data_IF_534622504351
#
_entry.id   IF_534622504351
#
_cell.length_a   1.000
_cell.length_b   1.000
_cell.length_c   1.000
_cell.angle_alpha   90.00
_cell.angle_beta   90.00
_cell.angle_gamma   90.00
#
_symmetry.space_group_name_H-M   'P 1'
#
loop_
_entity.id
_entity.type
_entity.pdbx_description
1 polymer ?
#
# COMPACT_ATOMS: atom_id res chain seq x y z
N UNK A 1 14.47 51.45 -38.61
CA UNK A 1 13.57 51.08 -37.73
C UNK A 1 14.45 49.94 -36.94
N UNK A 2 13.83 50.38 -35.47
CA UNK A 2 14.61 49.29 -34.74
C UNK A 2 13.38 48.23 -33.93
N UNK A 3 13.04 47.08 -33.80
CA UNK A 3 12.36 46.29 -33.78
C UNK A 3 12.76 46.06 -32.29
N UNK A 4 12.31 45.71 -31.53
CA UNK A 4 12.17 44.94 -29.94
C UNK A 4 11.79 43.42 -30.15
N UNK A 5 13.77 43.09 -30.17
CA UNK A 5 13.41 41.60 -29.91
C UNK A 5 13.47 41.14 -28.31
N UNK A 6 12.40 40.49 -28.19
CA UNK A 6 12.11 39.91 -26.83
C UNK A 6 13.00 38.46 -26.79
N UNK A 7 13.94 38.54 -25.89
CA UNK A 7 14.32 36.42 -26.15
C UNK A 7 13.52 36.16 -24.47
N UNK A 8 13.70 35.02 -24.54
CA UNK A 8 12.69 34.29 -23.49
C UNK A 8 13.81 32.75 -23.25
N UNK A 9 14.85 32.75 -22.32
CA UNK A 9 15.96 31.95 -22.52
C UNK A 9 15.65 30.97 -21.27
N UNK A 10 14.43 30.60 -21.28
CA UNK A 10 13.95 29.47 -19.99
C UNK A 10 12.90 28.58 -20.27
N UNK A 11 13.29 27.33 -20.43
CA UNK A 11 13.10 26.25 -20.83
C UNK A 11 11.69 26.33 -20.35
N UNK A 12 10.28 26.63 -21.20
CA UNK A 12 9.01 25.76 -20.82
C UNK A 12 8.96 24.91 -20.01
N UNK A 13 8.24 24.48 -18.72
CA UNK A 13 8.31 23.03 -18.98
C UNK A 13 7.51 22.14 -19.78
N UNK A 14 8.16 21.26 -20.03
CA UNK A 14 7.18 20.54 -20.95
C UNK A 14 6.95 19.02 -20.42
N UNK A 15 5.73 18.14 -20.01
CA UNK A 15 4.88 17.16 -19.56
C UNK A 15 5.79 16.05 -20.57
N UNK A 16 6.86 15.41 -21.20
CA UNK A 16 7.10 15.21 -21.93
C UNK A 16 8.62 14.42 -21.36
N UNK A 17 9.16 13.37 -21.36
CA UNK A 17 10.81 13.10 -21.07
C UNK A 17 11.59 13.27 -21.73
N UNK A 18 11.71 13.92 -22.94
CA UNK A 18 12.04 14.42 -24.15
C UNK A 18 11.88 16.01 -24.68
N UNK A 19 12.41 16.66 -24.71
CA UNK A 19 12.17 18.36 -25.53
C UNK A 19 13.33 18.62 -26.26
N UNK A 20 12.64 19.76 -27.50
CA UNK A 20 13.93 20.59 -27.85
C UNK A 20 13.72 21.80 -28.69
N UNK A 21 14.49 22.59 -28.21
CA UNK A 21 14.02 23.95 -28.09
C UNK A 21 15.61 24.19 -29.13
N UNK A 22 14.76 25.47 -30.02
CA UNK A 22 16.00 26.48 -31.01
C UNK A 22 15.69 27.83 -30.90
N UNK A 23 16.41 28.76 -30.99
CA UNK A 23 16.16 30.13 -31.50
C UNK A 23 17.75 30.35 -32.58
N UNK A 24 17.13 30.67 -33.94
CA UNK A 24 17.77 31.10 -34.41
C UNK A 24 17.52 32.92 -35.29
N UNK A 25 18.79 33.42 -35.37
CA UNK A 25 18.69 34.85 -35.38
C UNK A 25 19.20 34.85 -37.15
N UNK A 26 18.69 36.09 -37.75
CA UNK A 26 19.16 36.11 -39.42
C UNK A 26 20.23 37.29 -39.04
N UNK A 27 21.28 36.81 -39.48
CA UNK A 27 21.89 38.58 -40.02
C UNK A 27 22.57 38.42 -41.25
N UNK A 28 22.12 39.70 -42.22
CA UNK A 28 22.56 39.55 -43.62
C UNK A 28 23.51 39.38 -43.90
N UNK A 29 23.95 38.55 -44.70
CA UNK A 29 25.08 37.50 -45.20
C UNK A 29 25.46 35.98 -45.11
N UNK A 30 24.58 35.27 -44.84
CA UNK A 30 24.95 33.75 -45.08
C UNK A 30 24.09 32.65 -44.73
N UNK A 31 23.98 31.76 -45.26
CA UNK A 31 23.36 30.54 -44.91
C UNK A 31 23.21 29.59 -44.21
N UNK A 32 22.54 29.12 -42.95
CA UNK A 32 22.77 28.16 -42.02
C UNK A 32 21.84 27.01 -42.54
N UNK A 33 22.49 25.73 -42.48
CA UNK A 33 21.63 24.41 -42.75
C UNK A 33 21.61 23.82 -41.20
N UNK A 34 20.23 23.38 -40.36
CA UNK A 34 19.74 22.63 -39.45
C UNK A 34 19.50 21.21 -39.56
N UNK A 35 20.12 20.40 -39.22
CA UNK A 35 19.85 18.67 -39.16
C UNK A 35 19.51 18.46 -38.12
N UNK A 36 18.44 18.23 -37.56
CA UNK A 36 17.40 17.46 -36.57
C UNK A 36 17.42 15.62 -36.85
N UNK A 37 17.91 15.07 -36.15
CA UNK A 37 18.12 13.65 -35.88
C UNK A 37 17.19 13.46 -34.68
N UNK A 38 16.22 12.50 -35.46
CA UNK A 38 14.99 12.67 -34.37
C UNK A 38 15.43 10.86 -34.49
N UNK A 39 15.11 10.25 -33.42
CA UNK A 39 15.35 8.55 -32.92
C UNK A 39 13.94 7.89 -32.10
N UNK A 40 13.27 7.10 -32.64
CA UNK A 40 12.46 6.54 -31.68
C UNK A 40 12.90 5.90 -30.43
N UNK A 41 12.66 6.34 -29.08
CA UNK A 41 12.96 5.77 -27.73
C UNK A 41 12.30 4.25 -28.02
N UNK A 42 13.16 3.23 -28.19
CA UNK A 42 12.91 1.87 -28.90
C UNK A 42 12.81 1.14 -26.78
N UNK A 43 12.85 2.01 -25.95
CA UNK A 43 13.13 1.49 -24.42
C UNK A 43 11.43 1.60 -24.11
N UNK A 44 11.25 0.64 -24.24
CA UNK A 44 9.44 0.63 -23.81
C UNK A 44 10.49 0.26 -22.40
N UNK A 45 9.33 0.86 -21.46
CA UNK A 45 9.55 1.17 -20.23
C UNK A 45 9.92 0.07 -19.55
N UNK A 46 10.88 -0.45 -18.76
CA UNK A 46 11.68 -1.51 -18.36
C UNK A 46 10.71 -2.52 -17.80
N UNK A 47 10.17 -3.73 -17.96
CA UNK A 47 9.04 -4.47 -16.68
C UNK A 47 10.26 -4.75 -15.83
N UNK A 48 10.32 -3.91 -14.63
CA UNK A 48 11.29 -4.34 -13.50
C UNK A 48 10.57 -5.57 -13.08
N UNK A 49 9.37 -5.87 -13.11
CA UNK A 49 8.71 -7.06 -12.46
C UNK A 49 8.99 -8.00 -12.69
N UNK A 50 8.96 -8.41 -14.05
CA UNK A 50 9.64 -9.41 -15.08
C UNK A 50 11.01 -9.70 -15.19
N UNK A 51 11.83 -8.33 -14.98
CA UNK A 51 13.25 -8.31 -14.24
C UNK A 51 13.93 -8.86 -13.25
N UNK A 52 12.69 -8.31 -12.01
CA UNK A 52 13.14 -8.55 -10.98
C UNK A 52 12.69 -10.23 -10.53
N UNK A 53 11.36 -10.38 -11.41
CA UNK A 53 11.00 -11.93 -10.99
C UNK A 53 12.27 -12.77 -11.85
N UNK A 54 12.50 -12.72 -12.78
CA UNK A 54 13.60 -13.58 -13.55
C UNK A 54 14.87 -13.70 -12.51
N UNK A 55 15.39 -12.62 -11.87
CA UNK A 55 16.34 -12.44 -10.97
C UNK A 55 16.49 -13.39 -9.77
N UNK A 56 15.11 -13.31 -8.96
CA UNK A 56 14.50 -13.65 -7.94
C UNK A 56 14.29 -15.18 -8.34
N UNK A 57 14.02 -15.89 -9.40
CA UNK A 57 13.74 -17.04 -9.40
C UNK A 57 15.16 -17.96 -10.20
N UNK A 58 16.31 -17.12 -10.37
CA UNK A 58 17.73 -17.54 -10.72
C UNK A 58 18.09 -17.18 -9.19
N UNK A 59 17.75 -16.90 -8.34
CA UNK A 59 18.94 -16.58 -7.40
C UNK A 59 18.15 -18.00 -6.39
N UNK A 60 19.04 -18.41 -5.78
CA UNK A 60 19.09 -20.39 -5.19
C UNK A 60 19.54 -19.32 -4.18
N UNK A 61 19.14 -19.76 -2.82
CA UNK A 61 19.66 -19.34 -1.60
C UNK A 61 21.39 -20.41 -1.50
N UNK A 62 22.16 -19.11 -1.57
CA UNK A 62 23.67 -19.58 -1.52
C UNK A 62 23.86 -20.14 -0.04
N UNK A 63 24.83 -21.18 -0.08
CA UNK A 63 25.64 -21.47 1.84
C UNK A 63 27.06 -20.41 1.36
N UNK A 64 27.61 -19.71 1.69
CA UNK A 64 28.81 -19.39 1.90
C UNK A 64 29.39 -19.86 3.05
N UNK A 65 30.81 -20.90 2.64
CA UNK A 65 31.42 -21.34 3.86
C UNK A 65 32.38 -20.45 3.48
N UNK A 66 32.21 -19.74 4.98
CA UNK A 66 32.98 -19.27 5.75
C UNK A 66 34.60 -19.73 6.40
N UNK A 67 34.89 -20.45 6.01
CA UNK A 67 35.93 -21.31 6.55
C UNK A 67 35.46 -23.05 6.94
N UNK A 68 36.17 -24.03 7.55
CA UNK A 68 36.18 -25.38 8.18
C UNK A 68 35.04 -25.50 8.45
N UNK A 69 34.33 -24.70 9.73
CA UNK A 69 33.33 -24.77 10.34
C UNK A 69 31.72 -24.70 9.74
N UNK A 70 31.27 -26.09 10.01
CA UNK A 70 29.80 -25.37 9.24
C UNK A 70 28.94 -24.03 9.96
N UNK A 71 29.19 -24.16 11.58
CA UNK A 71 28.57 -22.86 12.05
C UNK A 71 28.74 -21.59 11.32
N UNK A 72 29.52 -21.27 10.94
CA UNK A 72 30.11 -20.17 10.33
C UNK A 72 29.98 -19.89 8.97
N UNK A 73 29.14 -20.81 8.64
CA UNK A 73 28.13 -20.85 7.06
C UNK A 73 27.13 -20.23 7.31
N UNK A 74 27.24 -19.13 6.66
CA UNK A 74 25.93 -18.17 6.09
C UNK A 74 24.96 -18.67 5.24
N UNK A 75 23.84 -19.11 5.37
CA UNK A 75 22.51 -19.57 4.39
C UNK A 75 22.05 -17.83 4.33
N UNK A 76 21.62 -17.45 2.61
CA UNK A 76 20.93 -16.78 2.51
C UNK A 76 19.36 -17.00 1.37
N UNK A 77 19.16 -18.36 1.65
CA UNK A 77 18.09 -18.38 1.24
C UNK A 77 16.43 -18.10 2.62
N UNK A 78 15.62 -18.52 1.87
CA UNK A 78 14.14 -18.17 2.80
C UNK A 78 14.62 -19.45 4.28
N UNK A 79 13.95 -18.69 5.48
CA UNK A 79 14.16 -19.79 6.49
C UNK A 79 13.44 -20.91 6.37
N UNK A 80 14.58 -22.01 6.64
CA UNK A 80 13.89 -23.34 6.41
C UNK A 80 12.53 -23.64 7.33
N UNK A 81 12.42 -22.49 8.18
CA UNK A 81 10.95 -22.89 9.36
C UNK A 81 10.16 -21.48 8.47
N UNK A 82 10.39 -20.82 7.44
CA UNK A 82 9.31 -20.29 6.82
C UNK A 82 7.96 -20.55 6.40
N UNK A 83 6.93 -20.33 7.37
CA UNK A 83 5.53 -20.33 7.45
C UNK A 83 4.93 -19.57 6.73
N UNK A 84 3.55 -19.83 6.33
CA UNK A 84 2.92 -18.78 5.34
C UNK A 84 3.02 -17.25 5.51
N UNK A 85 4.12 -16.82 6.14
CA UNK A 85 4.81 -15.31 6.72
C UNK A 85 5.15 -14.65 5.37
N UNK A 86 4.90 -13.42 5.48
CA UNK A 86 5.22 -12.36 4.35
C UNK A 86 7.00 -11.89 4.50
N UNK A 87 7.57 -12.26 3.44
CA UNK A 87 8.80 -11.56 3.29
C UNK A 87 9.13 -10.94 2.38
N UNK A 88 10.16 -9.89 2.89
CA UNK A 88 10.31 -8.38 1.60
C UNK A 88 12.28 -9.42 1.46
N UNK A 89 12.04 -9.40 0.04
CA UNK A 89 12.91 -9.61 -0.64
C UNK A 89 13.49 -8.92 -1.20
N UNK A 90 15.15 -8.56 -0.22
CA UNK A 90 15.86 -8.06 -1.18
C UNK A 90 17.02 -8.15 -2.27
N UNK A 91 17.27 -8.09 -3.09
CA UNK A 91 18.94 -8.57 -3.80
C UNK A 91 19.17 -7.13 -4.04
N UNK A 92 20.49 -7.35 -4.01
CA UNK A 92 21.68 -6.34 -3.76
C UNK A 92 22.92 -7.26 -4.46
N UNK A 93 23.90 -6.48 -4.97
CA UNK A 93 24.82 -6.52 -5.67
C UNK A 93 26.08 -6.44 -4.97
N UNK A 94 27.21 -8.10 -4.93
CA UNK A 94 27.92 -8.45 -3.86
C UNK A 94 29.15 -7.99 -4.82
N UNK A 95 30.83 -7.71 -4.17
CA UNK A 95 31.24 -7.80 -5.40
C UNK A 95 32.24 -9.00 -5.63
N UNK A 96 32.29 -9.73 -4.51
CA UNK A 96 32.59 -11.45 -4.45
C UNK A 96 31.43 -12.53 -4.97
N UNK A 97 30.37 -12.14 -4.04
CA UNK A 97 29.38 -13.32 -4.40
C UNK A 97 28.21 -13.05 -5.91
N UNK A 98 28.73 -11.74 -6.00
CA UNK A 98 27.69 -11.68 -7.32
C UNK A 98 26.26 -11.25 -7.13
N UNK A 99 24.90 -11.32 -7.45
CA UNK A 99 23.74 -11.04 -6.73
C UNK A 99 23.78 -11.81 -5.56
N UNK A 100 23.06 -10.81 -4.28
CA UNK A 100 23.03 -11.75 -3.10
C UNK A 100 21.55 -11.47 -2.86
N UNK A 101 20.74 -12.47 -2.20
CA UNK A 101 19.45 -12.32 -2.05
C UNK A 101 19.21 -12.21 -0.45
N UNK A 102 18.81 -11.67 -0.31
CA UNK A 102 18.28 -11.20 1.64
C UNK A 102 16.54 -11.39 1.31
N UNK A 103 16.56 -12.61 2.65
CA UNK A 103 15.26 -12.79 3.26
C UNK A 103 14.69 -12.09 4.22
N UNK A 104 14.03 -10.86 4.41
CA UNK A 104 13.92 -9.98 5.69
C UNK A 104 12.37 -10.19 5.95
N UNK A 105 11.95 -11.29 6.95
CA UNK A 105 11.01 -11.18 7.52
C UNK A 105 10.26 -10.21 7.79
N UNK A 106 9.00 -10.05 7.40
CA UNK A 106 8.32 -8.48 7.52
C UNK A 106 7.15 -8.95 8.53
N UNK A 107 7.89 -8.12 9.73
CA UNK A 107 6.71 -8.42 10.79
C UNK A 107 5.31 -7.74 10.53
N UNK A 108 4.30 -8.61 9.88
CA UNK A 108 3.25 -7.99 9.93
C UNK A 108 2.40 -6.73 10.86
N UNK A 109 2.98 -5.65 11.27
CA UNK A 109 2.67 -4.86 12.39
C UNK A 109 1.21 -5.52 12.38
N UNK A 110 0.73 -5.88 13.83
CA UNK A 110 -0.68 -6.33 14.26
C UNK A 110 -0.80 -4.74 14.79
N UNK A 111 -2.76 -4.54 14.41
CA UNK A 111 -2.87 -3.15 15.31
C UNK A 111 -2.91 -3.72 17.16
N UNK A 112 -2.57 -3.03 17.77
CA UNK A 112 -2.52 -3.08 19.56
C UNK A 112 -4.18 -3.19 19.74
N UNK A 113 -4.85 -2.16 19.27
CA UNK A 113 -6.29 -2.16 19.43
C UNK A 113 -6.89 -1.82 18.35
N UNK A 114 -8.51 -2.21 18.22
CA UNK A 114 -9.42 -1.35 17.22
C UNK A 114 -10.30 -0.40 17.65
N UNK A 115 -11.03 0.34 16.82
CA UNK A 115 -11.37 1.37 17.49
C UNK A 115 -13.16 1.14 16.31
N UNK A 116 -14.48 1.60 16.83
CA UNK A 116 -15.23 1.91 16.01
C UNK A 116 -15.45 2.95 15.69
N UNK A 117 -15.56 3.79 14.51
CA UNK A 117 -15.98 5.23 14.12
C UNK A 117 -17.36 5.29 13.44
N UNK A 118 -18.07 6.14 13.37
CA UNK A 118 -19.53 6.56 13.00
C UNK A 118 -20.40 7.22 13.28
N UNK A 119 -21.74 7.06 12.95
CA UNK A 119 -22.40 8.57 13.28
C UNK A 119 -22.77 8.69 14.38
N UNK A 120 -22.86 7.53 15.41
CA UNK A 120 -22.87 7.17 16.92
C UNK A 120 -22.31 8.37 18.03
N UNK A 121 -20.62 8.77 17.00
CA UNK A 121 -19.81 9.24 17.63
C UNK A 121 -19.32 10.51 16.58
N UNK A 122 -19.74 11.00 15.91
CA UNK A 122 -19.31 11.93 14.92
C UNK A 122 -18.49 11.57 14.13
N UNK A 123 -18.15 10.06 14.07
CA UNK A 123 -16.68 9.44 13.05
C UNK A 123 -15.24 9.88 13.94
N UNK A 124 -15.42 9.70 15.31
CA UNK A 124 -14.27 10.16 16.44
C UNK A 124 -14.24 8.24 16.53
N UNK A 125 -12.95 8.18 17.19
CA UNK A 125 -12.35 7.04 17.49
C UNK A 125 -12.90 6.33 18.52
N UNK A 126 -14.02 5.23 18.98
CA UNK A 126 -13.95 4.77 20.40
C UNK A 126 -13.50 3.31 20.44
N UNK A 127 -13.15 3.03 21.29
CA UNK A 127 -12.23 1.52 21.38
C UNK A 127 -12.86 0.75 21.87
N UNK A 128 -12.75 -0.38 20.91
CA UNK A 128 -13.25 -1.75 21.14
C UNK A 128 -12.56 -2.50 22.41
N UNK A 129 -13.41 -3.30 23.29
CA UNK A 129 -12.62 -3.97 24.10
C UNK A 129 -12.50 -5.70 23.56
N UNK A 130 -11.45 -6.53 24.33
CA UNK A 130 -10.79 -7.66 23.58
C UNK A 130 -11.78 -8.73 24.03
N UNK A 131 -12.59 -9.00 23.59
CA UNK A 131 -13.58 -10.30 24.00
C UNK A 131 -12.82 -11.69 24.31
N UNK A 132 -13.40 -12.83 24.32
CA UNK A 132 -12.93 -14.46 25.44
C UNK A 132 -12.39 -14.84 24.38
N UNK A 133 -12.54 -14.74 23.14
CA UNK A 133 -11.78 -15.53 21.95
C UNK A 133 -10.75 -14.84 21.40
N UNK A 134 -9.38 -15.41 21.34
CA UNK A 134 -8.74 -14.54 20.61
C UNK A 134 -9.04 -14.14 19.68
N UNK A 135 -8.00 -12.37 19.12
CA UNK A 135 -8.81 -11.87 18.14
C UNK A 135 -9.64 -11.32 18.29
N UNK A 136 -10.86 -11.61 18.95
CA UNK A 136 -12.57 -10.98 19.03
C UNK A 136 -12.55 -10.32 19.69
N UNK A 137 -12.87 -8.71 19.47
CA UNK A 137 -12.68 -7.11 19.33
C UNK A 137 -14.37 -6.93 19.52
N UNK A 138 -14.99 -6.25 20.42
CA UNK A 138 -16.82 -5.53 20.24
C UNK A 138 -16.74 -4.52 21.09
N UNK A 139 -17.47 -3.64 20.48
CA UNK A 139 -18.17 -2.40 21.58
C UNK A 139 -20.05 -2.95 21.28
N UNK A 140 -20.06 -2.48 22.52
CA UNK A 140 -21.44 -2.09 22.49
C UNK A 140 -21.93 -0.34 22.36
N UNK A 141 -23.01 -0.34 21.45
CA UNK A 141 -23.19 1.05 20.66
C UNK A 141 -24.65 1.14 20.79
N UNK A 142 -25.54 2.21 21.09
CA UNK A 142 -26.61 2.66 21.06
C UNK A 142 -27.25 2.99 19.53
N UNK A 143 -28.12 2.41 19.38
CA UNK A 143 -28.78 2.83 17.97
C UNK A 143 -29.30 4.46 18.00
N UNK A 144 -28.71 5.23 16.85
CA UNK A 144 -28.95 6.76 16.70
C UNK A 144 -30.66 6.90 16.60
N UNK A 145 -30.61 8.09 16.79
CA UNK A 145 -32.75 8.58 16.82
C UNK A 145 -33.05 8.29 15.50
N UNK A 146 -31.78 8.20 14.31
CA UNK A 146 -32.20 8.24 12.89
C UNK A 146 -32.58 6.72 12.42
N UNK A 147 -32.36 5.62 13.64
CA UNK A 147 -32.83 4.35 13.79
C UNK A 147 -31.73 3.30 12.84
N UNK A 148 -30.86 4.21 12.03
CA UNK A 148 -29.63 3.89 11.45
C UNK A 148 -28.04 4.30 12.31
N UNK A 149 -27.39 3.28 12.51
CA UNK A 149 -25.96 3.11 12.79
C UNK A 149 -25.09 2.80 11.87
N UNK A 150 -24.67 3.49 11.40
CA UNK A 150 -23.72 3.82 10.36
C UNK A 150 -21.98 3.48 11.33
N UNK A 151 -21.32 2.37 10.67
CA UNK A 151 -20.10 2.50 11.09
C UNK A 151 -18.92 1.60 10.45
N UNK A 152 -17.26 1.97 10.72
CA UNK A 152 -16.56 1.49 10.25
C UNK A 152 -15.28 0.58 11.82
N UNK A 153 -14.36 0.03 11.52
CA UNK A 153 -13.55 -0.16 12.17
C UNK A 153 -12.17 0.73 11.73
N UNK A 154 -11.16 1.37 12.71
CA UNK A 154 -9.90 1.36 13.15
C UNK A 154 -9.01 0.50 13.62
N UNK A 155 -7.80 0.54 12.79
CA UNK A 155 -6.67 0.18 13.39
C UNK A 155 -6.31 0.98 14.26
N UNK A 156 -5.82 1.32 15.68
CA UNK A 156 -5.35 1.53 16.24
C UNK A 156 -5.34 3.20 16.54
N UNK A 157 -6.80 2.92 15.90
CA UNK A 157 -7.66 4.46 16.10
C UNK A 157 -7.41 5.44 14.78
N UNK A 158 -6.08 4.94 13.71
CA UNK A 158 -5.67 5.32 12.37
C UNK A 158 -7.07 5.71 11.57
N UNK A 159 -7.46 6.98 11.09
CA UNK A 159 -8.46 6.83 9.87
C UNK A 159 -7.81 6.47 8.65
N UNK A 160 -6.56 6.43 8.24
CA UNK A 160 -5.93 5.87 7.57
C UNK A 160 -5.36 4.09 7.45
N UNK A 161 -6.22 3.69 8.70
CA UNK A 161 -5.93 2.51 9.09
C UNK A 161 -7.16 1.60 8.95
N UNK A 162 -8.42 1.98 8.25
CA UNK A 162 -9.97 1.58 8.47
C UNK A 162 -10.02 0.57 7.75
N UNK A 163 -11.26 -0.46 7.99
CA UNK A 163 -11.67 -1.33 7.40
C UNK A 163 -13.17 -1.05 7.24
N UNK A 164 -13.12 -1.61 5.89
CA UNK A 164 -14.91 -1.29 5.54
C UNK A 164 -15.32 -2.10 4.88
N UNK A 165 -17.24 -2.20 4.58
CA UNK A 165 -17.37 -2.89 3.30
C UNK A 165 -16.87 -2.68 1.88
N UNK A 166 -16.88 -3.22 0.75
CA UNK A 166 -17.15 -2.43 -0.61
C UNK A 166 -17.51 -1.70 -1.29
N UNK A 167 -18.83 -1.63 -0.07
CA UNK A 167 -20.00 -0.76 -0.71
C UNK A 167 -20.28 0.28 0.54
N UNK A 168 -20.63 1.64 -0.01
CA UNK A 168 -21.19 2.24 1.64
C UNK A 168 -22.87 2.30 1.38
N UNK A 169 -22.97 1.85 3.25
CA UNK A 169 -24.66 1.27 3.51
C UNK A 169 -24.68 0.14 3.48
N UNK A 170 -23.27 -1.01 3.35
CA UNK A 170 -23.81 -2.32 3.46
C UNK A 170 -23.74 -2.39 5.00
N UNK A 171 -25.62 -3.51 4.69
CA UNK A 171 -26.09 -4.35 5.53
C UNK A 171 -25.82 -5.68 5.68
N UNK A 172 -24.73 -6.13 5.22
CA UNK A 172 -24.37 -7.70 4.57
C UNK A 172 -23.00 -7.61 5.34
N UNK A 173 -23.57 -8.79 6.57
CA UNK A 173 -22.39 -9.03 7.64
C UNK A 173 -21.13 -10.45 6.96
N UNK A 174 -21.17 -10.85 5.57
CA UNK A 174 -20.72 -11.81 4.65
C UNK A 174 -19.67 -10.22 3.39
N UNK A 175 -20.34 -9.33 3.52
CA UNK A 175 -19.42 -8.92 2.48
C UNK A 175 -17.81 -9.08 3.19
N UNK A 176 -16.98 -8.90 2.06
CA UNK A 176 -15.51 -8.77 2.02
C UNK A 176 -15.33 -7.78 2.79
N UNK A 177 -14.07 -7.75 3.73
CA UNK A 177 -13.68 -7.02 4.98
C UNK A 177 -12.51 -6.11 4.19
N UNK A 178 -12.61 -4.88 3.35
CA UNK A 178 -11.52 -4.14 2.99
C UNK A 178 -10.61 -3.52 4.37
N UNK A 179 -9.33 -3.31 3.56
CA UNK A 179 -8.29 -2.75 4.62
C UNK A 179 -7.29 -3.33 5.56
N UNK A 180 -6.12 -3.25 5.95
CA UNK A 180 -6.26 -1.61 6.58
C UNK A 180 -6.19 -0.65 5.46
N UNK A 181 -7.02 0.22 4.80
CA UNK A 181 -6.76 1.29 4.19
C UNK A 181 -7.44 2.29 4.43
N UNK A 182 -6.75 3.74 3.45
CA UNK A 182 -8.02 4.82 3.72
C UNK A 182 -9.40 4.64 3.33
N UNK A 183 -10.51 4.03 3.58
CA UNK A 183 -11.63 4.01 3.63
C UNK A 183 -12.86 4.74 3.94
N UNK A 184 -13.43 5.16 3.00
CA UNK A 184 -14.39 6.06 3.18
C UNK A 184 -15.99 5.46 3.52
N UNK A 185 -15.95 4.06 2.81
CA UNK A 185 -17.57 3.03 2.75
C UNK A 185 -17.88 2.40 4.16
N UNK A 186 -19.19 2.08 4.75
CA UNK A 186 -19.67 1.84 5.51
C UNK A 186 -20.44 0.90 5.92
N UNK A 187 -20.54 0.29 6.80
CA UNK A 187 -21.62 -0.81 7.32
C UNK A 187 -22.92 -0.02 8.17
N UNK A 188 -24.10 -0.27 7.76
CA UNK A 188 -25.15 0.29 8.02
C UNK A 188 -26.02 -0.98 8.75
N UNK A 189 -26.10 -0.41 9.92
CA UNK A 189 -27.15 -1.55 11.09
C UNK A 189 -28.66 -0.99 10.99
N UNK A 190 -29.62 -1.51 11.27
CA UNK A 190 -30.93 -0.58 11.16
C UNK A 190 -31.69 -1.18 12.79
N UNK A 191 -32.05 -0.63 13.70
CA UNK A 191 -32.31 -1.04 15.15
C UNK A 191 -33.57 0.01 15.55
N UNK A 192 -34.21 0.07 16.62
CA UNK A 192 -34.85 0.46 17.29
C UNK A 192 -33.99 1.50 17.92
N UNK A 193 -34.63 3.10 18.19
CA UNK A 193 -33.32 4.03 18.20
C UNK A 193 -33.76 3.68 19.94
N UNK A 194 -32.11 3.95 20.47
CA UNK A 194 -31.50 3.34 21.68
C UNK A 194 -31.75 2.35 21.93
N UNK A 195 -32.05 1.38 21.14
CA UNK A 195 -31.40 0.11 21.59
C UNK A 195 -29.76 -0.16 21.35
N UNK A 196 -30.25 -1.09 22.07
CA UNK A 196 -28.04 -1.54 22.03
C UNK A 196 -27.38 -2.81 21.44
N UNK A 197 -26.92 -2.42 20.42
CA UNK A 197 -26.12 -3.21 19.11
C UNK A 197 -24.83 -3.72 19.48
N UNK A 198 -24.35 -4.95 20.19
CA UNK A 198 -22.84 -5.17 19.81
C UNK A 198 -22.46 -5.40 18.97
N UNK A 199 -21.48 -5.10 17.99
CA UNK A 199 -20.43 -5.02 17.06
C UNK A 199 -19.54 -5.61 17.87
N UNK A 200 -19.52 -6.80 16.81
CA UNK A 200 -18.25 -7.85 16.73
C UNK A 200 -17.17 -8.24 15.85
N UNK A 201 -15.69 -7.52 15.77
CA UNK A 201 -14.56 -7.78 14.86
C UNK A 201 -13.79 -9.05 15.35
N UNK A 202 -13.58 -9.66 14.24
CA UNK A 202 -12.61 -11.44 14.47
C UNK A 202 -11.63 -10.83 13.60
N UNK A 203 -10.31 -10.63 14.41
CA UNK A 203 -8.99 -10.12 13.53
C UNK A 203 -7.70 -10.71 14.46
N UNK A 204 -7.57 -12.10 13.81
CA UNK A 204 -6.72 -13.09 14.44
C UNK A 204 -5.15 -12.88 14.50
N UNK A 205 -4.73 -12.64 12.96
CA UNK A 205 -3.46 -12.04 12.27
C UNK A 205 -4.10 -11.71 10.71
N UNK A 206 -2.90 -10.96 9.97
CA UNK A 206 -2.88 -10.58 8.65
C UNK A 206 -3.25 -11.18 7.70
N UNK A 207 -3.07 -12.70 7.78
CA UNK A 207 -2.96 -13.73 6.40
C UNK A 207 -4.23 -14.34 6.45
N UNK A 208 -4.87 -14.13 8.11
CA UNK A 208 -6.31 -15.25 8.33
C UNK A 208 -7.46 -14.14 7.88
N UNK A 209 -8.34 -14.71 7.47
CA UNK A 209 -10.07 -14.09 6.92
C UNK A 209 -10.21 -13.28 8.55
N UNK A 210 -11.09 -12.00 7.99
CA UNK A 210 -11.56 -11.24 9.14
C UNK A 210 -13.07 -11.55 9.01
N UNK A 211 -13.94 -11.56 9.86
CA UNK A 211 -14.99 -11.34 9.77
C UNK A 211 -15.51 -9.83 10.61
N UNK A 212 -17.06 -9.37 10.39
CA UNK A 212 -17.42 -8.82 11.13
C UNK A 212 -19.07 -9.23 11.56
N UNK A 213 -19.84 -9.08 12.87
CA UNK A 213 -20.79 -9.64 13.19
C UNK A 213 -21.52 -8.24 14.09
N UNK A 214 -22.61 -8.27 14.44
CA UNK A 214 -23.58 -7.31 15.09
C UNK A 214 -25.01 -8.04 15.67
N UNK A 215 -25.54 -7.78 16.75
CA UNK A 215 -26.56 -8.29 17.29
C UNK A 215 -26.98 -7.06 18.23
N UNK A 216 -28.80 -7.31 18.35
CA UNK A 216 -29.39 -6.51 19.56
C UNK A 216 -28.60 -7.34 20.84
N UNK A 217 -29.00 -6.48 21.96
CA UNK A 217 -28.89 -7.01 23.15
C UNK A 217 -30.19 -7.18 23.79
#
# INVERSE_FOLDING_TARGET
AAFVSIFTTETTPFAFSRGHCQVSSFGVGGTNGHAIFWGEELHTERDWSTTFHRKFMNAHGKIIADGPDPEMWEYHGPPIEATADKYKVVIYPDKNYGDVVRWVKQDVEQPDFYSVTGNHNNWTADRMLMGDVKGLWFLEVDVPSAGELHFRILADGDSSKAFGPPQSGCTKKLAAILGPADITTHWTVRGVPKDVIRLEFLAIAPTVPKSICWRTL
#
